data_IF_243233612020
#
_entry.id   IF_243233612020
#
_cell.length_a   1.000
_cell.length_b   1.000
_cell.length_c   1.000
_cell.angle_alpha   90.00
_cell.angle_beta   90.00
_cell.angle_gamma   90.00
#
_symmetry.space_group_name_H-M   'P 1'
#
loop_
_entity.id
_entity.type
_entity.pdbx_description
1 polymer ?
#
# COMPACT_ATOMS: atom_id res chain seq x y z
N UNK A 1 4.50 8.31 -0.76
CA UNK A 1 5.38 9.11 -1.08
C UNK A 1 5.55 9.93 0.49
N UNK A 2 7.07 9.78 0.96
CA UNK A 2 7.51 10.61 1.94
C UNK A 2 6.94 11.84 2.36
N UNK A 3 6.68 12.14 3.58
CA UNK A 3 6.06 13.41 4.73
C UNK A 3 6.74 14.62 3.70
N UNK A 4 8.41 13.99 3.82
CA UNK A 4 9.56 14.90 4.11
C UNK A 4 9.82 15.70 2.00
N UNK A 5 9.35 15.12 1.60
CA UNK A 5 9.55 14.63 0.12
C UNK A 5 8.13 14.80 -0.83
N UNK A 6 7.62 15.15 -0.14
CA UNK A 6 5.63 14.97 -0.44
C UNK A 6 5.24 16.10 -1.49
N UNK A 7 5.98 17.39 -2.02
CA UNK A 7 5.76 18.06 -2.63
C UNK A 7 6.00 17.73 -4.09
N UNK A 8 7.39 17.12 -4.16
CA UNK A 8 7.77 16.48 -5.18
C UNK A 8 7.47 15.61 -5.41
N UNK A 9 6.72 14.47 -4.93
CA UNK A 9 6.40 13.03 -5.17
C UNK A 9 4.76 13.56 -6.04
N UNK A 10 4.19 14.50 -5.37
CA UNK A 10 2.92 15.03 -5.73
C UNK A 10 3.17 15.64 -7.58
N UNK A 11 4.19 16.39 -7.35
CA UNK A 11 4.53 17.06 -8.71
C UNK A 11 4.85 15.99 -9.61
N UNK A 12 5.42 14.72 -9.62
CA UNK A 12 5.46 14.07 -10.40
C UNK A 12 4.53 13.05 -10.69
N UNK A 13 3.82 12.92 -9.63
CA UNK A 13 1.99 12.31 -10.16
C UNK A 13 1.10 12.77 -10.24
N UNK A 14 1.05 14.23 -10.72
CA UNK A 14 0.53 15.25 -11.17
C UNK A 14 -0.10 15.46 -12.61
N UNK A 15 0.96 14.86 -13.90
CA UNK A 15 0.72 14.13 -15.04
C UNK A 15 -0.56 13.48 -15.13
N UNK A 16 -1.13 12.69 -13.95
CA UNK A 16 -1.59 11.41 -14.19
C UNK A 16 -3.49 12.52 -14.08
N UNK A 17 -3.36 13.68 -14.03
CA UNK A 17 -4.93 14.41 -14.09
C UNK A 17 -5.42 14.50 -12.60
N UNK A 18 -5.26 13.71 -11.48
CA UNK A 18 -5.73 13.32 -10.60
C UNK A 18 -5.33 13.96 -9.00
N UNK A 19 -4.64 15.26 -9.04
CA UNK A 19 -4.20 16.39 -8.58
C UNK A 19 -4.45 17.15 -7.49
N UNK A 20 -3.95 16.98 -6.20
CA UNK A 20 -4.64 17.24 -4.98
C UNK A 20 -4.58 19.79 -5.35
N UNK A 21 -5.87 19.60 -4.32
CA UNK A 21 -6.20 21.05 -4.54
C UNK A 21 -4.85 22.37 -3.96
N UNK A 22 -4.32 23.02 -3.91
CA UNK A 22 -3.61 23.61 -3.05
C UNK A 22 -3.64 23.75 -1.76
N UNK A 23 -4.88 24.39 -1.49
CA UNK A 23 -5.24 24.05 0.21
C UNK A 23 -5.13 22.69 0.62
N UNK A 24 -5.63 21.80 0.13
CA UNK A 24 -5.34 20.38 0.73
C UNK A 24 -3.88 19.64 0.79
N UNK A 25 -3.27 20.40 -0.13
CA UNK A 25 -1.37 19.89 -0.06
C UNK A 25 -1.32 20.74 0.97
N UNK A 26 -1.19 21.88 1.22
CA UNK A 26 -0.71 22.41 2.54
C UNK A 26 -1.11 22.32 3.71
N UNK A 27 -3.08 21.68 4.15
CA UNK A 27 -3.15 20.84 5.21
C UNK A 27 -2.40 19.32 5.30
N UNK A 28 -2.38 19.13 4.47
CA UNK A 28 -0.90 17.65 4.23
C UNK A 28 -0.02 17.78 4.85
N UNK A 29 1.14 18.63 4.49
CA UNK A 29 2.71 18.99 4.98
C UNK A 29 2.70 19.31 6.15
N UNK A 30 1.34 19.83 6.48
CA UNK A 30 1.05 20.13 8.14
C UNK A 30 0.90 19.07 8.91
N UNK A 31 -0.36 18.76 8.80
CA UNK A 31 -1.32 17.69 9.28
C UNK A 31 -0.21 16.23 9.26
N UNK A 32 0.79 15.79 8.74
CA UNK A 32 1.15 14.77 8.01
C UNK A 32 2.80 14.76 9.33
N UNK A 33 3.72 16.11 9.49
CA UNK A 33 4.16 16.24 10.35
C UNK A 33 3.56 15.82 11.96
N UNK A 34 2.61 16.52 12.27
CA UNK A 34 1.21 16.44 13.34
C UNK A 34 1.64 14.43 13.56
N UNK A 35 1.04 13.97 12.50
CA UNK A 35 0.92 12.77 12.85
C UNK A 35 2.20 11.96 13.43
N UNK A 36 3.18 12.46 12.24
CA UNK A 36 4.64 12.05 12.89
C UNK A 36 4.61 12.06 14.28
N UNK A 37 5.22 13.24 14.64
CA UNK A 37 5.29 13.68 16.11
C UNK A 37 4.24 12.97 16.97
N UNK A 38 2.52 13.00 16.55
CA UNK A 38 2.07 12.72 17.98
C UNK A 38 2.19 11.16 17.84
N UNK A 39 2.06 9.93 17.13
CA UNK A 39 2.24 8.88 16.63
C UNK A 39 3.74 8.22 16.75
N UNK A 40 4.48 8.98 17.03
CA UNK A 40 6.58 8.69 17.20
C UNK A 40 6.82 8.32 16.11
N UNK A 41 6.27 8.01 14.64
CA UNK A 41 6.83 7.17 13.78
C UNK A 41 8.26 8.25 13.12
N UNK A 42 9.28 6.45 12.67
CA UNK A 42 10.17 7.68 12.33
C UNK A 42 9.96 8.34 11.00
N UNK A 43 9.31 7.56 9.95
CA UNK A 43 8.83 8.00 8.43
C UNK A 43 6.88 7.70 8.67
N UNK A 44 6.55 8.80 7.95
CA UNK A 44 4.95 8.96 7.51
C UNK A 44 5.00 9.15 6.18
N UNK A 45 4.28 7.97 5.25
CA UNK A 45 4.49 8.25 3.84
C UNK A 45 2.45 8.73 3.33
N UNK A 46 2.53 9.69 2.44
CA UNK A 46 1.26 9.91 2.00
C UNK A 46 0.87 8.69 0.76
N UNK A 47 -0.25 7.56 1.35
CA UNK A 47 -0.08 6.50 0.36
C UNK A 47 -1.05 7.42 -0.62
N UNK A 48 -1.96 7.72 -0.51
CA UNK A 48 -2.96 8.05 -1.70
C UNK A 48 -4.12 8.67 -1.19
N UNK A 49 -5.27 8.69 -1.94
CA UNK A 49 -6.46 9.36 -2.35
C UNK A 49 -7.69 7.72 -2.74
N UNK A 50 -8.52 8.02 -1.94
CA UNK A 50 -9.81 6.89 -2.73
C UNK A 50 -10.82 7.63 -2.70
N UNK A 51 -11.41 7.61 -4.13
CA UNK A 51 -12.36 8.27 -3.91
C UNK A 51 -13.95 7.58 -3.81
N UNK A 52 -14.48 8.64 -3.06
CA UNK A 52 -16.10 7.95 -2.98
C UNK A 52 -16.73 8.68 -3.51
N UNK A 53 -18.50 8.73 -2.93
CA UNK A 53 -19.20 8.81 -3.63
C UNK A 53 -19.85 10.79 -3.16
N UNK A 54 -19.33 10.75 -1.65
CA UNK A 54 -19.68 12.28 -0.36
C UNK A 54 -18.34 12.52 -0.72
N UNK A 55 -17.22 11.86 -0.02
CA UNK A 55 -16.30 12.41 0.62
C UNK A 55 -15.04 11.34 -0.13
N UNK A 56 -14.16 11.97 -0.27
CA UNK A 56 -12.97 10.71 -0.75
C UNK A 56 -11.60 10.63 0.68
N UNK A 57 -11.20 9.63 1.07
CA UNK A 57 -10.50 9.23 1.72
C UNK A 57 -9.17 9.72 1.22
N UNK A 58 -8.41 10.13 2.37
CA UNK A 58 -6.47 10.51 2.18
C UNK A 58 -5.99 9.52 3.13
N UNK A 59 -5.23 8.89 2.83
CA UNK A 59 -4.49 7.85 3.44
C UNK A 59 -3.18 7.66 3.85
N UNK A 60 -2.62 7.73 4.68
CA UNK A 60 -0.99 7.89 5.59
C UNK A 60 -0.72 6.36 6.21
N UNK A 61 0.36 6.31 6.37
CA UNK A 61 1.05 5.32 7.03
C UNK A 61 2.25 5.45 7.45
N UNK A 62 2.60 5.13 8.61
CA UNK A 62 3.21 5.94 9.42
C UNK A 62 4.22 4.32 9.69
N UNK A 63 5.22 4.41 9.65
CA UNK A 63 6.82 3.31 9.41
C UNK A 63 7.66 3.73 11.22
N UNK A 64 7.65 2.22 11.40
CA UNK A 64 8.68 2.56 12.30
C UNK A 64 10.13 2.24 12.03
N UNK A 65 11.28 2.04 12.93
CA UNK A 65 12.36 2.13 13.03
C UNK A 65 13.03 0.76 11.65
N UNK A 66 12.21 -0.65 11.71
CA UNK A 66 12.13 -1.38 10.82
C UNK A 66 11.18 -0.82 9.58
N UNK A 67 11.88 -0.99 8.45
CA UNK A 67 10.97 -0.82 7.19
C UNK A 67 9.99 -1.82 7.08
N UNK A 68 10.07 -2.77 6.94
CA UNK A 68 9.24 -4.00 6.96
C UNK A 68 8.61 -4.56 8.02
N UNK A 69 8.38 -3.61 9.17
CA UNK A 69 7.27 -4.24 9.98
C UNK A 69 5.96 -3.85 9.87
N UNK A 70 4.96 -4.34 9.91
CA UNK A 70 3.16 -3.85 9.95
C UNK A 70 3.24 -2.26 9.88
N UNK A 71 2.91 -1.81 9.11
CA UNK A 71 2.72 -0.22 9.02
C UNK A 71 1.50 0.13 9.10
N UNK A 72 1.04 1.21 10.16
CA UNK A 72 -0.25 1.59 10.81
C UNK A 72 -0.75 2.80 9.62
N UNK A 73 -1.94 2.05 9.30
CA UNK A 73 -2.44 3.13 8.20
C UNK A 73 -3.54 4.30 9.16
N UNK A 74 -3.70 5.33 8.71
CA UNK A 74 -4.44 6.34 8.93
C UNK A 74 -5.38 6.83 7.83
N UNK A 75 -6.60 7.20 8.30
CA UNK A 75 -7.36 7.93 6.96
C UNK A 75 -7.78 9.17 7.54
N UNK A 76 -7.96 9.70 6.77
CA UNK A 76 -8.65 11.58 7.14
C UNK A 76 -9.14 11.92 5.55
N UNK A 77 -10.69 12.51 5.94
CA UNK A 77 -11.31 12.97 5.17
C UNK A 77 -11.28 14.61 4.61
N UNK A 78 -10.42 15.18 5.29
CA UNK A 78 -10.37 16.70 5.19
C UNK A 78 -9.05 17.18 5.19
N UNK A 79 -7.85 16.17 5.42
CA UNK A 79 -6.34 16.11 5.05
C UNK A 79 -5.73 16.66 6.51
N UNK A 80 -6.93 17.16 7.67
CA UNK A 80 -6.12 17.60 8.78
C UNK A 80 -6.11 16.93 10.13
N UNK A 81 -7.65 15.62 10.33
CA UNK A 81 -7.69 15.42 10.92
C UNK A 81 -7.53 13.54 10.84
N UNK A 82 -6.63 12.89 11.62
CA UNK A 82 -6.33 11.89 11.05
C UNK A 82 -7.18 10.80 12.20
N UNK A 83 -7.46 9.42 11.59
CA UNK A 83 -8.22 8.71 12.50
C UNK A 83 -7.43 7.20 12.36
N UNK A 84 -6.63 6.05 13.32
CA UNK A 84 -6.11 5.17 13.00
C UNK A 84 -7.59 4.16 12.48
N UNK A 85 -6.95 3.43 11.44
CA UNK A 85 -7.41 1.92 10.91
C UNK A 85 -6.66 0.72 11.95
N UNK A 86 -7.65 -0.11 11.95
CA UNK A 86 -7.37 -1.26 12.62
C UNK A 86 -6.87 -2.25 11.93
N UNK A 87 -5.33 -2.70 12.01
CA UNK A 87 -5.16 -3.88 11.05
C UNK A 87 -5.94 -4.77 10.28
N UNK A 88 -5.37 -4.87 9.02
CA UNK A 88 -6.07 -6.05 8.49
C UNK A 88 -5.60 -7.01 8.82
N UNK A 89 -6.57 -8.06 8.60
CA UNK A 89 -6.90 -9.32 8.79
C UNK A 89 -7.42 -10.41 7.92
N UNK A 90 -6.48 -11.35 7.79
CA UNK A 90 -6.79 -12.61 6.15
C UNK A 90 -8.42 -12.74 5.89
N UNK A 91 -9.00 -13.23 7.20
CA UNK A 91 -10.50 -13.51 7.43
C UNK A 91 -11.52 -12.13 6.64
N UNK A 92 -11.26 -11.26 6.98
CA UNK A 92 -12.16 -9.82 6.44
C UNK A 92 -11.56 -9.70 5.04
N UNK A 93 -10.18 -10.29 4.73
CA UNK A 93 -9.72 -9.89 3.01
C UNK A 93 -10.56 -10.34 2.69
N UNK A 94 -11.17 -11.86 2.91
CA UNK A 94 -11.78 -12.65 1.85
C UNK A 94 -13.12 -12.05 2.27
N UNK A 95 -14.38 -11.92 3.14
CA UNK A 95 -15.30 -11.45 3.04
C UNK A 95 -15.03 -10.21 2.31
N UNK A 96 -14.15 -9.32 2.23
CA UNK A 96 -14.58 -8.03 1.61
C UNK A 96 -14.15 -8.18 0.28
N UNK A 97 -13.66 -9.24 -0.66
CA UNK A 97 -13.56 -9.81 -1.57
C UNK A 97 -15.20 -9.88 -2.53
N UNK A 98 -16.06 -9.84 -1.67
CA UNK A 98 -17.44 -10.13 -1.79
C UNK A 98 -18.04 -8.73 -2.70
N UNK A 99 -17.65 -7.77 -1.43
CA UNK A 99 -18.42 -6.27 -1.52
C UNK A 99 -17.85 -5.73 -2.58
N UNK A 100 -18.71 -5.34 -3.82
CA UNK A 100 -18.06 -4.78 -4.83
C UNK A 100 -19.26 -3.09 -5.16
N UNK A 101 -18.45 -2.12 -5.44
CA UNK A 101 -18.86 -0.81 -5.78
C UNK A 101 -18.43 0.20 -5.16
N UNK A 102 -18.93 1.47 -5.49
CA UNK A 102 -17.50 2.81 -5.03
C UNK A 102 -17.85 2.48 -3.52
N UNK A 103 -17.15 3.56 -3.04
CA UNK A 103 -16.87 3.65 -1.33
C UNK A 103 -18.13 5.02 -0.95
N UNK A 104 -18.87 5.20 -0.29
CA UNK A 104 -19.93 6.41 0.16
C UNK A 104 -18.78 7.43 0.27
N UNK A 105 -17.56 7.54 1.39
CA UNK A 105 -17.13 8.39 1.76
C UNK A 105 -17.51 8.58 3.69
N UNK A 106 -18.32 7.46 3.60
CA UNK A 106 -18.57 7.53 5.33
C UNK A 106 -18.14 6.68 5.81
N UNK A 107 -17.19 6.38 7.11
CA UNK A 107 -16.80 5.37 7.85
C UNK A 107 -17.77 4.62 8.22
N UNK A 108 -18.54 5.09 8.74
CA UNK A 108 -19.99 4.44 9.70
C UNK A 108 -20.85 3.63 8.46
N UNK A 109 -20.93 3.93 7.11
CA UNK A 109 -21.47 3.18 6.81
C UNK A 109 -22.08 1.70 6.50
N UNK A 110 -22.60 1.05 6.77
CA UNK A 110 -23.14 -0.33 6.52
C UNK A 110 -23.50 -0.68 5.03
N UNK A 111 -22.74 -1.80 4.48
CA UNK A 111 -23.09 -2.63 3.23
C UNK A 111 -23.98 -3.53 3.68
N UNK A 112 -24.73 -4.19 2.73
CA UNK A 112 -25.39 -5.63 3.17
C UNK A 112 -25.11 -6.32 2.77
N UNK A 113 -24.63 -7.45 2.82
CA UNK A 113 -24.29 -8.86 2.10
C UNK A 113 -25.04 -10.12 2.76
N UNK A 114 -25.73 -10.65 1.61
CA UNK A 114 -26.28 -12.03 1.70
C UNK A 114 -25.37 -13.15 1.03
N UNK A 115 -25.41 -13.45 2.39
CA UNK A 115 -24.04 -14.92 2.02
C UNK A 115 -25.27 -16.16 1.78
N UNK A 116 -25.25 -16.36 0.12
CA UNK A 116 -25.66 -17.45 -0.56
C UNK A 116 -24.85 -19.10 0.13
N UNK A 117 -25.45 -19.29 1.01
CA UNK A 117 -24.67 -20.96 1.47
C UNK A 117 -25.61 -21.97 0.53
N UNK A 118 -25.26 -22.44 -0.40
CA UNK A 118 -25.46 -23.34 -1.17
C UNK A 118 -25.00 -24.65 -0.12
N UNK A 119 -26.02 -24.88 0.72
CA UNK A 119 -26.07 -26.12 1.33
C UNK A 119 -26.75 -26.10 2.85
N UNK A 120 -28.03 -27.02 3.05
CA UNK A 120 -29.05 -26.75 3.85
C UNK A 120 -29.73 -25.71 4.47
N UNK A 121 -31.24 -25.89 4.13
CA UNK A 121 -32.15 -24.43 4.27
C UNK A 121 -32.47 -24.19 5.57
N UNK A 122 -32.74 -23.23 5.45
CA UNK A 122 -32.63 -22.04 6.65
C UNK A 122 -32.12 -21.54 7.42
N UNK A 123 -31.21 -20.12 6.67
CA UNK A 123 -31.28 -19.23 7.27
C UNK A 123 -30.70 -18.17 6.00
N UNK A 124 -31.32 -17.32 5.92
CA UNK A 124 -30.21 -15.87 5.25
C UNK A 124 -29.42 -14.94 6.24
N UNK A 125 -28.24 -15.54 6.10
CA UNK A 125 -27.42 -14.76 7.26
C UNK A 125 -26.81 -13.56 6.51
N UNK A 126 -27.45 -12.34 6.85
CA UNK A 126 -27.09 -10.77 6.36
C UNK A 126 -25.90 -10.66 7.17
N UNK A 127 -24.81 -10.36 6.88
CA UNK A 127 -23.72 -9.71 7.01
C UNK A 127 -23.44 -7.95 7.18
N UNK A 128 -23.93 -7.80 8.21
CA UNK A 128 -23.41 -6.32 7.67
C UNK A 128 -22.49 -5.90 7.99
N UNK A 129 -21.36 -4.88 6.95
CA UNK A 129 -20.04 -4.71 6.87
C UNK A 129 -19.73 -3.32 6.70
N UNK A 130 -18.80 -2.84 7.25
CA UNK A 130 -18.53 -1.46 8.14
C UNK A 130 -17.98 -1.24 6.61
N UNK A 131 -18.03 0.30 5.85
CA UNK A 131 -17.04 0.92 5.42
C UNK A 131 -15.46 0.98 5.83
N UNK A 132 -15.51 1.08 6.64
CA UNK A 132 -13.96 1.61 7.22
C UNK A 132 -13.52 -0.34 7.03
N UNK A 133 -14.28 -1.45 7.77
CA UNK A 133 -13.46 -2.73 7.50
C UNK A 133 -13.08 -3.10 6.02
N UNK A 134 -14.25 -2.70 5.03
CA UNK A 134 -13.44 -2.35 3.39
C UNK A 134 -12.83 -1.98 3.14
N UNK A 135 -12.36 -0.39 4.01
CA UNK A 135 -11.12 0.44 3.81
C UNK A 135 -10.12 -0.17 3.65
N UNK A 136 -9.87 -0.92 4.51
CA UNK A 136 -8.97 -1.42 5.43
C UNK A 136 -8.21 -2.44 4.79
N UNK A 137 -9.33 -3.66 3.66
CA UNK A 137 -8.96 -4.71 3.37
C UNK A 137 -8.28 -4.34 1.81
N UNK A 138 -8.90 -3.34 1.32
CA UNK A 138 -8.94 -2.58 -0.51
C UNK A 138 -7.47 -1.91 -0.24
N UNK A 139 -7.06 -1.04 1.11
CA UNK A 139 -5.83 -0.72 1.07
C UNK A 139 -4.19 -1.90 1.15
N UNK A 140 -4.81 -2.50 2.12
CA UNK A 140 -4.03 -4.09 2.09
C UNK A 140 -3.88 -4.82 0.88
N UNK A 141 -4.78 -5.05 0.20
CA UNK A 141 -4.60 -5.52 -1.35
C UNK A 141 -4.20 -5.17 -2.15
N UNK A 142 -4.19 -3.78 -1.89
CA UNK A 142 -3.14 -3.07 -3.47
C UNK A 142 -1.48 -2.47 -2.74
N UNK A 143 -1.82 -2.66 -1.31
CA UNK A 143 -0.41 -2.45 -0.75
C UNK A 143 0.49 -4.05 -1.47
N UNK A 144 -0.56 -4.80 -0.74
CA UNK A 144 0.29 -6.34 -1.74
C UNK A 144 0.72 -6.32 -3.14
N UNK A 145 -0.18 -5.48 -3.84
CA UNK A 145 0.11 -5.78 -5.30
C UNK A 145 0.90 -4.21 -6.05
N UNK A 146 0.52 -3.39 -5.73
CA UNK A 146 1.60 -2.20 -5.82
C UNK A 146 2.60 -1.75 -5.27
N UNK A 147 2.99 -1.96 -3.78
CA UNK A 147 3.79 -1.40 -3.10
C UNK A 147 5.37 -1.62 -4.18
N UNK A 148 5.86 -1.06 -4.43
CA UNK A 148 7.01 -1.35 -4.92
C UNK A 148 8.39 -0.41 -4.49
N UNK A 149 9.67 -1.41 -4.46
CA UNK A 149 11.07 -0.69 -4.57
C UNK A 149 11.95 -1.07 -5.28
N UNK A 150 12.68 0.17 -5.92
CA UNK A 150 14.27 -0.47 -6.26
C UNK A 150 15.18 -1.46 -5.57
N UNK A 151 15.90 -2.15 -6.37
CA UNK A 151 16.94 -2.95 -5.64
C UNK A 151 17.67 -2.06 -4.95
N UNK A 152 18.09 -2.48 -3.68
CA UNK A 152 19.70 -1.71 -2.71
C UNK A 152 18.70 -0.30 -2.50
N UNK A 153 17.96 0.31 -2.28
CA UNK A 153 17.08 0.93 -1.98
C UNK A 153 16.95 0.92 -0.47
N UNK A 154 16.71 -0.56 -0.10
CA UNK A 154 16.58 -1.03 1.17
C UNK A 154 17.74 -2.08 1.53
N UNK A 155 18.81 -2.26 2.76
CA UNK A 155 18.82 -3.28 2.89
C UNK A 155 18.62 -3.93 4.47
N UNK A 156 18.52 -5.25 4.87
CA UNK A 156 18.28 -6.24 5.80
C UNK A 156 19.68 -6.35 6.48
N UNK A 157 19.60 -6.13 7.78
CA UNK A 157 20.84 -6.28 8.50
C UNK A 157 20.64 -7.56 9.11
N UNK A 158 22.02 -8.50 9.63
CA UNK A 158 22.18 -9.79 9.78
C UNK A 158 21.26 -10.08 11.21
N UNK A 159 20.86 -9.06 11.73
CA UNK A 159 20.47 -8.70 13.36
C UNK A 159 18.42 -9.29 12.74
N UNK A 160 18.43 -9.19 11.59
CA UNK A 160 17.12 -8.90 10.85
C UNK A 160 16.12 -7.41 10.60
N UNK A 161 16.48 -6.42 11.30
CA UNK A 161 15.64 -5.31 11.14
C UNK A 161 16.16 -4.73 9.18
N UNK A 162 14.81 -4.14 8.46
CA UNK A 162 15.21 -3.92 7.53
C UNK A 162 15.08 -1.67 7.54
N UNK A 163 16.85 -1.11 6.82
CA UNK A 163 16.97 -0.29 6.85
C UNK A 163 16.56 0.76 5.70
N UNK A 164 16.45 1.56 5.55
CA UNK A 164 16.91 2.68 4.31
C UNK A 164 18.64 2.97 4.05
N UNK A 165 18.58 2.82 2.74
CA UNK A 165 20.09 2.47 2.24
C UNK A 165 20.23 4.60 1.77
N UNK A 166 20.86 4.76 2.82
CA UNK A 166 21.22 6.11 2.84
C UNK A 166 22.56 6.63 1.92
N UNK A 167 23.17 5.74 1.26
CA UNK A 167 23.99 5.78 0.30
C UNK A 167 23.45 5.66 -0.86
N UNK A 168 21.99 4.99 -1.09
CA UNK A 168 21.39 4.96 -2.51
C UNK A 168 21.40 6.32 -3.67
N UNK A 169 21.84 5.94 -4.56
CA UNK A 169 21.75 7.27 -5.42
C UNK A 169 20.71 7.01 -6.61
N UNK A 170 20.05 6.06 -6.73
CA UNK A 170 18.85 5.50 -7.72
C UNK A 170 19.50 4.47 -8.47
N UNK A 171 18.70 3.72 -9.61
CA UNK A 171 19.52 2.75 -10.84
C UNK A 171 20.09 3.16 -11.44
N UNK A 172 20.80 2.94 -12.66
CA UNK A 172 21.46 3.15 -13.87
C UNK A 172 20.17 3.24 -14.61
N UNK A 173 20.28 3.87 -15.63
CA UNK A 173 18.92 3.85 -16.77
C UNK A 173 18.93 2.55 -17.22
N UNK A 174 20.03 1.88 -17.42
CA UNK A 174 20.29 0.42 -18.01
C UNK A 174 18.96 -0.50 -16.95
N UNK A 175 19.24 -0.76 -15.75
CA UNK A 175 18.55 -1.27 -14.68
C UNK A 175 16.93 -0.79 -14.67
N UNK A 176 16.96 0.70 -14.35
CA UNK A 176 15.37 1.22 -14.52
C UNK A 176 14.38 0.46 -14.96
N UNK A 177 14.91 0.33 -16.73
CA UNK A 177 14.12 -0.37 -16.99
C UNK A 177 13.53 -1.68 -17.27
N UNK A 178 14.17 -2.54 -16.30
CA UNK A 178 13.80 -4.04 -15.48
C UNK A 178 13.27 -3.93 -14.52
N UNK A 179 12.15 -5.10 -14.87
CA UNK A 179 11.50 -5.55 -13.99
C UNK A 179 12.33 -6.35 -12.15
N UNK A 180 12.99 -6.82 -12.96
CA UNK A 180 14.30 -7.67 -12.15
C UNK A 180 14.94 -7.00 -11.12
N UNK A 181 14.95 -5.12 -11.44
CA UNK A 181 15.57 -4.32 -10.28
C UNK A 181 14.63 -3.74 -9.31
N UNK A 182 13.70 -4.38 -9.94
CA UNK A 182 12.86 -3.86 -8.55
C UNK A 182 11.65 -5.04 -8.02
N UNK A 183 11.69 -4.52 -6.13
CA UNK A 183 10.66 -5.66 -5.58
C UNK A 183 9.56 -5.52 -4.78
N UNK A 184 9.36 -6.22 -4.73
CA UNK A 184 7.56 -6.02 -3.71
C UNK A 184 7.67 -5.53 -2.52
N UNK A 185 7.20 -4.14 -1.96
CA UNK A 185 7.93 -3.50 -0.25
C UNK A 185 6.81 -3.94 0.45
N UNK A 186 6.63 -5.56 0.79
CA UNK A 186 6.52 -6.38 1.71
C UNK A 186 7.09 -7.70 1.86
N UNK A 187 6.55 -8.20 2.87
CA UNK A 187 6.88 -9.50 3.65
C UNK A 187 6.71 -10.40 2.32
N UNK A 188 8.49 -11.07 2.07
CA UNK A 188 8.33 -12.45 0.74
C UNK A 188 7.42 -13.47 0.93
N UNK A 189 6.74 -13.09 0.12
CA UNK A 189 6.12 -14.91 0.00
C UNK A 189 6.86 -16.06 -1.30
N UNK A 190 7.16 -15.65 -2.10
CA UNK A 190 7.55 -16.30 -3.43
C UNK A 190 9.29 -16.68 -2.86
N UNK A 191 10.08 -16.02 -2.00
CA UNK A 191 11.23 -15.89 -1.73
C UNK A 191 11.44 -17.90 -0.89
N UNK A 192 10.41 -17.86 0.05
CA UNK A 192 10.35 -18.72 0.72
C UNK A 192 10.79 -20.27 0.12
N UNK A 193 9.87 -19.79 -1.09
CA UNK A 193 9.32 -21.80 -1.79
C UNK A 193 10.52 -21.62 -3.08
N UNK A 194 11.64 -20.78 -2.97
CA UNK A 194 12.55 -20.70 -4.00
C UNK A 194 14.16 -22.27 -3.24
N UNK A 195 14.21 -22.49 -4.62
CA UNK A 195 15.45 -23.80 -3.97
C UNK A 195 16.80 -23.14 -3.32
N UNK A 196 17.84 -24.32 -2.98
CA UNK A 196 18.62 -23.78 -2.38
C UNK A 196 19.55 -23.06 -2.88
N UNK A 197 20.13 -23.87 -4.79
CA UNK A 197 20.64 -23.01 -5.70
C UNK A 197 20.46 -22.17 -6.05
N UNK A 198 18.88 -22.16 -6.47
CA UNK A 198 18.34 -20.44 -6.62
C UNK A 198 18.54 -19.22 -5.65
N UNK A 199 18.67 -19.50 -4.20
CA UNK A 199 18.93 -18.81 -3.02
C UNK A 199 21.02 -18.57 -3.07
N UNK A 200 21.69 -19.42 -3.61
CA UNK A 200 23.25 -19.04 -3.80
C UNK A 200 23.24 -18.25 -4.98
N UNK A 201 22.25 -17.87 -5.42
CA UNK A 201 22.94 -16.46 -6.42
C UNK A 201 22.59 -15.05 -5.85
N UNK A 202 22.36 -15.28 -4.63
CA UNK A 202 20.98 -14.52 -4.30
C UNK A 202 21.92 -13.19 -2.99
N UNK A 203 22.11 -12.25 -3.08
CA UNK A 203 22.57 -11.27 -1.39
C UNK A 203 21.44 -11.46 -0.63
N UNK A 204 21.53 -12.18 0.30
CA UNK A 204 21.08 -12.02 1.69
C UNK A 204 20.63 -10.64 2.15
N UNK A 205 21.43 -9.66 1.92
CA UNK A 205 21.20 -8.68 2.26
C UNK A 205 20.32 -7.65 1.80
N UNK A 206 20.43 -7.79 0.41
CA UNK A 206 19.66 -6.97 -0.91
C UNK A 206 18.09 -7.30 -1.51
N UNK A 207 18.35 -8.76 -1.55
CA UNK A 207 17.63 -9.62 -2.21
C UNK A 207 16.95 -10.30 -1.68
N UNK A 208 16.11 -9.83 -0.53
CA UNK A 208 15.56 -9.91 0.55
C UNK A 208 13.82 -10.17 0.09
N UNK A 209 13.63 -9.71 -1.16
CA UNK A 209 11.86 -9.10 -1.41
C UNK A 209 11.84 -10.12 -2.67
N UNK A 210 10.48 -10.27 -3.08
CA UNK A 210 10.30 -10.86 -4.16
C UNK A 210 10.10 -9.78 -5.21
N UNK A 211 10.78 -10.45 -6.18
CA UNK A 211 11.06 -9.31 -7.65
C UNK A 211 9.95 -9.37 -8.62
N UNK A 212 9.54 -8.11 -9.21
CA UNK A 212 8.50 -8.02 -9.95
C UNK A 212 8.79 -8.81 -11.40
N UNK A 213 10.01 -9.44 -11.96
CA UNK A 213 9.91 -10.28 -13.02
C UNK A 213 9.22 -11.70 -13.11
N UNK A 214 8.51 -12.40 -11.96
CA UNK A 214 8.16 -13.13 -11.97
C UNK A 214 6.52 -12.93 -11.37
N UNK A 215 6.26 -11.72 -11.57
CA UNK A 215 4.68 -10.99 -11.55
C UNK A 215 3.82 -11.72 -12.58
N UNK A 216 2.84 -12.55 -12.48
CA UNK A 216 1.68 -12.93 -12.76
C UNK A 216 0.49 -12.38 -13.47
N UNK A 217 0.35 -11.33 -14.42
CA UNK A 217 -0.64 -10.10 -14.19
C UNK A 217 -2.08 -11.10 -13.81
N UNK A 218 -2.71 -10.67 -12.93
CA UNK A 218 -3.87 -11.60 -13.04
C UNK A 218 -5.18 -10.35 -13.54
N UNK A 219 -5.09 -10.51 -14.81
CA UNK A 219 -6.03 -10.11 -15.67
C UNK A 219 -6.01 -8.93 -16.59
N UNK A 220 -6.25 -8.89 -17.91
CA UNK A 220 -6.19 -8.24 -18.83
C UNK A 220 -5.67 -6.98 -19.50
N UNK A 221 -5.12 -6.65 -19.63
CA UNK A 221 -5.01 -5.07 -20.21
C UNK A 221 -4.57 -4.05 -19.11
N UNK A 222 -3.43 -3.36 -19.09
CA UNK A 222 -2.74 -2.64 -19.76
C UNK A 222 -1.82 -2.25 -20.11
N UNK A 223 -1.66 -2.13 -21.75
CA UNK A 223 -0.32 -1.72 -22.11
C UNK A 223 -1.26 -0.53 -22.85
N UNK A 224 -0.87 0.04 -22.06
CA UNK A 224 -0.56 1.95 -22.49
C UNK A 224 0.63 2.76 -22.07
N UNK A 225 0.96 2.61 -23.48
CA UNK A 225 2.63 3.89 -23.68
C UNK A 225 3.33 2.90 -23.35
N UNK A 226 4.25 2.05 -24.31
CA UNK A 226 5.46 2.11 -24.76
C UNK A 226 5.53 1.31 -26.44
N UNK A 227 5.17 2.51 -27.28
CA UNK A 227 5.23 2.56 -28.37
C UNK A 227 5.32 4.09 -28.84
N UNK A 228 6.82 4.53 -29.53
CA UNK A 228 7.05 5.96 -29.84
C UNK A 228 8.76 6.48 -29.36
#
# INVERSE_FOLDING_TARGET
>A
MDAESLLLSLELAAGSGLGLSPDRRAALLTSLQLVKRDYRYDRVLFWGRILGIVADYYIAQGLSEDQLAPRKTLYSLNCIEWSLLPPATEERATQMAMVKGRFMGDPSHEYEHTEFQKMTAEDDVVVQVKEETRLVSVIDQIDKAVAIIPRGALFKTPFGPVHVNRTFEGLPLSEARKLSSYFHFREPVGLKNKTLLEKADLDPSLDFLDSLEHDIPKGHRCCACWRG
#
